data_IF_924729378426
#
_entry.id   IF_924729378426
#
_cell.length_a   1.000
_cell.length_b   1.000
_cell.length_c   1.000
_cell.angle_alpha   90.00
_cell.angle_beta   90.00
_cell.angle_gamma   90.00
#
_symmetry.space_group_name_H-M   'P 1'
#
loop_
_entity.id
_entity.type
_entity.pdbx_description
1 polymer ?
#
# COMPACT_ATOMS: atom_id res chain seq x y z
N UNK A 1 11.15 -15.79 1.24
CA UNK A 1 9.93 -15.40 0.04
C UNK A 1 10.71 -13.84 0.05
N UNK A 2 10.50 -13.96 -1.94
CA UNK A 2 10.71 -13.24 -2.15
C UNK A 2 9.74 -12.09 -2.92
N UNK A 3 9.72 -11.45 -2.75
CA UNK A 3 8.39 -10.15 -3.15
C UNK A 3 8.81 -8.88 -3.75
N UNK A 4 8.05 -8.57 -4.76
CA UNK A 4 8.74 -7.00 -5.54
C UNK A 4 7.43 -6.39 -5.69
N UNK A 5 7.14 -5.26 -4.71
CA UNK A 5 6.60 -4.19 -5.58
C UNK A 5 7.23 -3.58 -7.10
N UNK A 6 5.90 -3.45 -7.67
CA UNK A 6 6.70 -3.24 -8.99
C UNK A 6 5.16 -2.18 -9.42
N UNK A 7 5.63 -1.01 -9.57
CA UNK A 7 5.23 0.32 -10.20
C UNK A 7 4.90 0.84 -8.76
N UNK A 8 4.59 2.48 -8.71
CA UNK A 8 4.18 2.67 -7.49
C UNK A 8 2.79 3.58 -8.16
N UNK A 9 1.92 4.13 -7.26
CA UNK A 9 0.70 4.76 -7.29
C UNK A 9 0.48 4.97 -9.39
N UNK A 10 -0.11 3.98 -9.82
CA UNK A 10 -0.10 3.61 -11.17
C UNK A 10 -1.29 4.24 -11.61
N UNK A 11 -2.39 4.77 -10.36
CA UNK A 11 -3.57 5.49 -10.55
C UNK A 11 -3.32 7.21 -10.92
N UNK A 12 -2.22 7.41 -10.84
CA UNK A 12 -1.82 8.85 -10.31
C UNK A 12 -1.41 9.41 -11.52
N UNK A 13 -1.80 10.39 -11.98
CA UNK A 13 -1.07 11.61 -13.19
C UNK A 13 0.63 11.62 -12.78
N UNK A 14 0.84 11.76 -11.61
CA UNK A 14 2.40 11.96 -11.60
C UNK A 14 3.18 11.05 -11.77
N UNK A 15 2.96 9.92 -11.09
CA UNK A 15 3.55 8.40 -11.76
C UNK A 15 3.32 7.78 -13.36
N UNK A 16 2.50 8.68 -14.03
CA UNK A 16 2.19 9.12 -15.28
C UNK A 16 2.73 9.94 -16.31
N UNK A 17 3.91 10.60 -15.59
CA UNK A 17 4.24 11.66 -17.04
C UNK A 17 3.15 12.99 -16.86
N UNK A 18 2.79 13.18 -16.10
CA UNK A 18 1.80 14.08 -16.51
C UNK A 18 0.58 13.54 -17.16
N UNK A 19 0.25 11.79 -17.72
CA UNK A 19 -0.75 11.65 -18.48
C UNK A 19 -2.05 11.38 -17.31
N UNK A 20 -3.30 11.24 -17.77
CA UNK A 20 -4.30 10.41 -17.41
C UNK A 20 -4.27 9.20 -17.11
N UNK A 21 -4.49 8.67 -15.81
CA UNK A 21 -3.96 7.33 -15.34
C UNK A 21 -4.91 6.12 -16.16
N UNK A 22 -4.03 5.00 -16.41
CA UNK A 22 -4.81 4.11 -17.69
C UNK A 22 -4.49 2.74 -17.14
N UNK A 23 -5.63 1.77 -16.84
CA UNK A 23 -4.77 0.04 -16.47
C UNK A 23 -4.56 -0.35 -17.86
N UNK A 24 -4.68 -0.05 -19.00
CA UNK A 24 -3.93 -0.87 -20.42
C UNK A 24 -2.68 -0.54 -20.16
N UNK A 25 -2.42 0.38 -20.18
CA UNK A 25 -1.04 1.03 -20.42
C UNK A 25 -0.11 0.60 -18.89
N UNK A 26 -0.56 0.72 -17.83
CA UNK A 26 0.02 0.14 -16.99
C UNK A 26 0.36 -1.35 -16.75
N UNK A 27 -0.94 -2.21 -17.59
CA UNK A 27 -0.77 -4.06 -17.84
C UNK A 27 0.53 -4.01 -19.07
N UNK A 28 0.53 -3.26 -19.94
CA UNK A 28 1.26 -2.85 -20.97
C UNK A 28 2.95 -3.25 -20.46
N UNK A 29 2.92 -2.50 -18.80
CA UNK A 29 4.45 -2.48 -18.31
C UNK A 29 4.34 -3.34 -17.54
N UNK A 30 3.04 -3.78 -16.72
CA UNK A 30 3.03 -4.52 -15.37
C UNK A 30 3.22 -6.26 -15.47
N UNK A 31 2.56 -6.59 -16.94
CA UNK A 31 2.34 -8.20 -17.22
C UNK A 31 3.67 -8.63 -17.51
N UNK A 32 4.19 -7.66 -18.31
CA UNK A 32 5.67 -8.69 -18.70
C UNK A 32 6.78 -8.93 -17.66
N UNK A 33 6.37 -7.35 -16.55
CA UNK A 33 7.38 -7.55 -15.68
C UNK A 33 7.10 -9.06 -13.98
N UNK A 34 5.65 -8.54 -14.12
CA UNK A 34 5.30 -9.79 -13.50
C UNK A 34 5.80 -11.48 -13.74
N UNK A 35 5.95 -11.67 -15.24
CA UNK A 35 6.05 -12.81 -15.81
C UNK A 35 7.40 -12.64 -15.63
N UNK A 36 8.23 -11.78 -15.32
CA UNK A 36 9.84 -12.33 -15.52
C UNK A 36 10.10 -12.26 -13.66
N UNK A 37 9.26 -11.28 -13.33
CA UNK A 37 9.51 -12.30 -11.41
C UNK A 37 9.04 -13.25 -11.03
N UNK A 38 7.83 -14.11 -12.01
CA UNK A 38 7.56 -15.46 -11.70
C UNK A 38 8.40 -15.99 -12.04
N UNK A 39 8.82 -16.23 -13.15
CA UNK A 39 9.58 -17.00 -13.86
C UNK A 39 11.04 -17.16 -12.53
N UNK A 40 11.43 -16.24 -12.92
CA UNK A 40 12.71 -16.29 -11.48
C UNK A 40 12.44 -16.61 -10.07
N UNK A 41 10.91 -16.84 -9.72
CA UNK A 41 10.86 -17.95 -8.38
C UNK A 41 10.49 -16.57 -7.66
N UNK A 42 10.43 -15.21 -7.78
CA UNK A 42 9.54 -14.16 -7.07
C UNK A 42 7.83 -14.69 -6.91
N UNK A 43 7.39 -12.89 -6.53
CA UNK A 43 6.01 -13.01 -6.29
C UNK A 43 5.92 -10.84 -6.67
N UNK A 44 5.29 -11.12 -7.55
CA UNK A 44 5.31 -9.79 -8.25
C UNK A 44 4.00 -8.87 -7.12
N UNK A 45 4.19 -7.76 -6.54
CA UNK A 45 3.00 -7.39 -6.51
C UNK A 45 2.29 -5.99 -7.49
N UNK A 46 0.88 -6.25 -7.32
CA UNK A 46 0.32 -5.56 -8.21
C UNK A 46 0.51 -3.88 -7.40
N UNK A 47 0.61 -3.35 -8.41
CA UNK A 47 1.26 -1.64 -8.12
C UNK A 47 -0.42 -1.46 -7.04
N UNK A 48 1.00 -0.38 -6.41
CA UNK A 48 0.49 0.32 -4.91
C UNK A 48 -0.53 1.48 -5.23
N UNK A 49 -1.81 1.28 -5.35
CA UNK A 49 -2.54 2.43 -5.67
C UNK A 49 -2.58 3.52 -4.77
N UNK A 50 -2.91 4.99 -5.24
CA UNK A 50 -2.85 5.72 -4.13
C UNK A 50 -4.41 5.84 -3.84
N UNK A 51 -4.66 6.07 -2.26
CA UNK A 51 -5.50 6.26 -2.19
C UNK A 51 -6.05 7.82 -1.66
N UNK A 52 -5.57 8.57 -2.62
CA UNK A 52 -6.02 10.19 -2.15
C UNK A 52 -6.76 10.63 -3.00
N UNK A 53 -7.48 11.42 -2.68
CA UNK A 53 -8.97 12.06 -3.41
C UNK A 53 -8.41 13.65 -4.02
N UNK A 54 -7.31 13.76 -4.42
CA UNK A 54 -6.60 14.64 -5.11
C UNK A 54 -6.90 14.79 -6.62
N UNK A 55 -7.33 15.89 -7.07
CA UNK A 55 -7.31 16.30 -8.65
C UNK A 55 -6.21 15.46 -9.69
N UNK A 56 -6.00 14.87 -10.51
CA UNK A 56 -5.30 13.74 -11.52
C UNK A 56 -5.00 12.31 -10.63
N UNK A 57 -6.03 12.12 -9.15
CA UNK A 57 -5.72 10.79 -9.27
C UNK A 57 -7.15 9.90 -9.14
N UNK A 58 -7.33 8.26 -9.75
CA UNK A 58 -7.90 8.05 -9.95
C UNK A 58 -8.79 7.19 -8.87
N UNK A 59 -10.14 6.81 -8.35
CA UNK A 59 -10.38 6.03 -7.24
C UNK A 59 -9.23 4.65 -7.37
N UNK A 60 -8.99 4.29 -6.16
CA UNK A 60 -8.07 3.19 -6.19
C UNK A 60 -9.17 1.53 -6.22
N UNK A 61 -10.09 1.73 -5.42
CA UNK A 61 -10.86 0.30 -5.69
C UNK A 61 -10.86 0.02 -6.74
N UNK A 62 -11.90 1.37 -7.77
CA UNK A 62 -12.10 1.14 -9.51
C UNK A 62 -11.11 0.79 -10.03
N UNK A 63 -10.00 1.31 -9.84
CA UNK A 63 -8.76 1.27 -10.69
C UNK A 63 -7.82 -0.35 -10.45
N UNK A 64 -8.45 -0.36 -9.31
CA UNK A 64 -8.10 -2.09 -8.72
C UNK A 64 -9.26 -3.21 -9.68
N UNK A 65 -10.25 -3.15 -9.31
CA UNK A 65 -11.29 -3.98 -10.22
C UNK A 65 -10.96 -4.22 -11.52
N UNK A 66 -10.84 -2.80 -12.43
CA UNK A 66 -10.56 -2.72 -13.56
C UNK A 66 -8.91 -3.36 -13.57
N UNK A 67 -8.12 -3.46 -13.72
CA UNK A 67 -7.13 -4.18 -13.29
C UNK A 67 -6.70 -5.49 -13.95
N UNK A 68 -7.53 -6.00 -11.83
CA UNK A 68 -8.02 -7.39 -11.99
C UNK A 68 -8.74 -8.12 -13.30
N UNK A 69 -9.92 -7.51 -13.54
CA UNK A 69 -10.69 -7.60 -14.78
C UNK A 69 -9.93 -7.97 -16.44
N UNK A 70 -8.87 -6.48 -16.63
CA UNK A 70 -8.28 -6.66 -17.32
C UNK A 70 -7.43 -7.40 -17.95
N UNK A 71 -6.64 -8.07 -16.52
CA UNK A 71 -5.77 -9.19 -16.48
C UNK A 71 -6.23 -10.41 -16.76
N UNK A 72 -7.22 -10.61 -16.50
CA UNK A 72 -8.20 -12.30 -16.81
C UNK A 72 -8.86 -11.72 -18.36
N UNK A 73 -9.60 -10.72 -18.67
CA UNK A 73 -9.69 -10.63 -20.00
C UNK A 73 -8.78 -10.72 -21.17
N UNK A 74 -7.60 -10.58 -20.86
CA UNK A 74 -6.19 -10.63 -21.67
C UNK A 74 -5.88 -12.03 -21.46
N UNK A 75 -6.43 -13.28 -21.21
CA UNK A 75 -5.74 -14.83 -20.78
C UNK A 75 -4.86 -14.61 -19.80
N UNK A 76 -4.47 -13.79 -18.68
CA UNK A 76 -3.35 -13.82 -17.80
C UNK A 76 -3.43 -14.07 -16.42
N UNK A 77 -4.65 -14.89 -15.89
CA UNK A 77 -5.05 -14.88 -14.80
C UNK A 77 -4.16 -15.92 -14.24
N UNK A 78 -3.74 -16.76 -14.81
CA UNK A 78 -2.06 -17.85 -14.18
C UNK A 78 -1.17 -16.84 -13.87
N UNK A 79 -1.28 -15.29 -13.83
CA UNK A 79 -0.41 -14.44 -12.99
C UNK A 79 -0.18 -14.51 -11.66
N UNK A 80 -1.61 -14.46 -11.65
CA UNK A 80 -2.42 -14.25 -10.44
C UNK A 80 -2.31 -15.12 -9.28
N UNK A 81 -1.68 -16.00 -9.66
CA UNK A 81 -1.59 -17.36 -8.96
C UNK A 81 -0.29 -17.27 -7.83
N UNK A 82 0.72 -16.24 -8.77
CA UNK A 82 1.99 -16.02 -7.50
C UNK A 82 2.09 -14.53 -7.62
N UNK A 83 1.21 -13.94 -7.64
CA UNK A 83 0.80 -12.40 -7.43
C UNK A 83 0.05 -11.74 -6.18
N UNK A 84 0.64 -10.63 -5.18
CA UNK A 84 -0.37 -10.12 -4.51
C UNK A 84 -0.40 -8.70 -4.45
N UNK A 85 -1.52 -8.10 -3.75
CA UNK A 85 -2.06 -7.03 -3.77
C UNK A 85 -1.13 -5.79 -3.16
N UNK A 86 -0.82 -5.05 -3.60
CA UNK A 86 -0.31 -3.51 -2.69
C UNK A 86 -1.39 -2.67 -2.50
N UNK A 87 -1.46 -2.12 -0.90
CA UNK A 87 -2.17 -1.41 -0.60
C UNK A 87 -1.55 0.07 0.13
N UNK A 88 -2.12 1.13 -0.47
CA UNK A 88 -1.86 2.55 0.76
C UNK A 88 -2.75 2.40 1.65
N UNK A 89 -2.98 2.58 3.20
CA UNK A 89 -3.55 2.43 4.05
C UNK A 89 -3.64 4.11 4.86
N UNK A 90 -3.49 5.23 3.97
CA UNK A 90 -3.36 6.65 4.59
C UNK A 90 -4.28 6.84 5.14
N UNK A 91 -5.13 7.03 6.31
CA UNK A 91 -6.55 7.28 6.66
C UNK A 91 -6.56 8.28 8.10
N UNK A 92 -7.56 8.57 8.33
CA UNK A 92 -7.77 9.53 10.07
C UNK A 92 -7.73 8.74 10.64
N UNK A 93 -8.28 7.60 10.72
CA UNK A 93 -8.05 6.24 11.62
C UNK A 93 -7.73 5.16 10.84
N UNK A 94 -6.14 4.72 10.94
CA UNK A 94 -5.86 3.22 10.44
C UNK A 94 -6.54 1.95 11.38
N UNK A 95 -7.04 2.28 11.63
CA UNK A 95 -8.31 0.72 12.30
C UNK A 95 -9.62 0.38 12.06
N UNK A 96 -10.07 2.09 12.01
CA UNK A 96 -11.57 1.97 11.61
C UNK A 96 -12.08 2.49 10.07
N UNK A 97 -11.34 4.28 9.96
CA UNK A 97 -11.38 4.66 8.17
C UNK A 97 -11.37 3.07 7.66
N UNK A 98 -12.00 3.22 6.41
CA UNK A 98 -12.46 2.71 5.37
C UNK A 98 -11.26 2.78 4.60
N UNK A 99 -10.38 3.72 4.07
CA UNK A 99 -8.68 3.93 3.78
C UNK A 99 -7.98 3.43 4.58
N UNK A 100 -7.80 2.60 5.81
CA UNK A 100 -7.22 2.31 6.54
C UNK A 100 -6.66 0.65 6.61
N UNK A 101 -6.77 -0.27 7.42
CA UNK A 101 -6.67 -1.52 7.39
C UNK A 101 -8.05 -2.18 6.66
N UNK A 102 -9.34 -1.76 7.17
CA UNK A 102 -10.67 -2.28 5.97
C UNK A 102 -9.77 -1.96 4.50
N UNK A 103 -9.28 -0.97 3.68
CA UNK A 103 -9.23 -1.30 2.74
C UNK A 103 -8.68 -2.55 1.95
N UNK A 104 -8.31 -3.35 2.75
CA UNK A 104 -7.62 -4.81 2.31
C UNK A 104 -9.07 -5.32 2.34
N UNK A 105 -9.93 -5.60 2.96
CA UNK A 105 -11.14 -6.35 2.61
C UNK A 105 -11.93 -5.78 1.38
N UNK A 106 -12.13 -4.73 0.96
CA UNK A 106 -12.42 -4.10 -0.18
C UNK A 106 -11.72 -4.50 -1.55
N UNK A 107 -10.28 -4.45 -1.62
CA UNK A 107 -9.31 -5.83 -2.46
C UNK A 107 -9.82 -7.53 -2.13
N UNK A 108 -9.34 -7.80 -1.23
CA UNK A 108 -10.66 -9.29 -1.55
C UNK A 108 -11.51 -9.52 -1.74
N UNK A 109 -12.65 -8.64 -1.54
CA UNK A 109 -14.04 -8.75 -2.18
C UNK A 109 -13.63 -8.93 -3.50
N UNK A 110 -13.06 -7.89 -4.37
CA UNK A 110 -12.65 -7.90 -5.69
C UNK A 110 -12.07 -9.20 -6.23
N UNK A 111 -10.91 -9.49 -5.33
CA UNK A 111 -10.71 -11.11 -5.75
C UNK A 111 -10.96 -11.70 -5.56
N UNK A 112 -11.77 -11.92 -4.69
CA UNK A 112 -12.87 -12.92 -4.35
C UNK A 112 -14.13 -13.21 -5.42
N UNK A 113 -14.77 -12.10 -5.80
CA UNK A 113 -15.64 -12.14 -6.74
C UNK A 113 -15.29 -12.24 -8.12
N UNK A 114 -13.92 -11.98 -8.33
CA UNK A 114 -13.91 -12.59 -9.70
C UNK A 114 -13.29 -13.78 -9.96
N UNK A 115 -11.62 -14.02 -8.76
CA UNK A 115 -10.82 -15.55 -8.96
C UNK A 115 -11.51 -16.09 -8.67
N UNK A 116 -12.64 -16.47 -7.24
CA UNK A 116 -12.87 -17.20 -6.43
C UNK A 116 -12.17 -17.83 -5.47
N UNK A 117 -11.42 -16.76 -5.15
CA UNK A 117 -9.99 -17.09 -4.20
C UNK A 117 -9.60 -15.47 -3.58
N UNK A 118 -9.15 -15.11 -2.08
CA UNK A 118 -8.18 -14.20 -2.45
C UNK A 118 -6.99 -13.91 -3.00
N UNK A 119 -6.70 -13.19 -2.81
CA UNK A 119 -5.08 -12.71 -2.95
C UNK A 119 -4.45 -12.18 -1.54
N UNK A 120 -3.10 -12.57 -1.80
CA UNK A 120 -2.30 -11.74 -0.60
C UNK A 120 -2.41 -10.50 -0.43
N UNK A 121 -2.65 -10.01 0.30
CA UNK A 121 -2.22 -8.24 0.57
C UNK A 121 -1.67 -7.96 1.91
N UNK A 122 -0.46 -6.80 0.91
CA UNK A 122 0.60 -6.19 1.92
C UNK A 122 0.32 -5.01 1.92
N UNK A 123 0.42 -4.20 2.63
CA UNK A 123 0.24 -2.27 2.89
C UNK A 123 1.79 -2.35 3.19
N UNK A 124 2.43 -1.31 1.83
CA UNK A 124 3.19 -0.98 1.41
C UNK A 124 3.56 0.38 2.16
N UNK A 125 2.74 1.03 2.27
CA UNK A 125 2.42 2.36 2.65
C UNK A 125 1.58 3.03 3.21
N UNK A 126 1.07 4.05 4.03
CA UNK A 126 0.28 4.42 4.77
C UNK A 126 0.25 4.87 6.35
N UNK A 127 -1.06 5.12 7.08
CA UNK A 127 -1.09 5.58 8.33
C UNK A 127 -1.12 7.00 8.45
N UNK A 128 -1.07 7.61 9.93
CA UNK A 128 -1.06 9.18 9.89
C UNK A 128 -0.40 10.05 10.21
N UNK A 129 0.04 10.84 9.63
CA UNK A 129 0.94 11.57 10.14
C UNK A 129 0.73 12.91 11.13
N UNK A 130 1.83 12.98 12.45
CA UNK A 130 1.56 14.08 13.42
C UNK A 130 1.49 15.22 12.72
N UNK A 131 0.36 16.51 12.82
CA UNK A 131 0.30 17.69 12.03
C UNK A 131 -0.56 18.42 12.94
N UNK A 132 -1.03 19.89 12.81
CA UNK A 132 -1.44 20.67 13.35
C UNK A 132 -2.50 20.34 14.19
N UNK A 133 -3.45 19.12 13.45
CA UNK A 133 -4.64 18.08 13.75
C UNK A 133 -4.58 17.06 14.39
N UNK A 134 -3.15 16.67 14.53
CA UNK A 134 -3.03 15.59 14.68
C UNK A 134 -1.86 15.43 15.67
N UNK A 135 -1.79 15.30 17.27
CA UNK A 135 -0.65 15.13 17.64
C UNK A 135 -0.03 13.82 18.27
N UNK A 136 1.52 13.94 18.15
CA UNK A 136 2.30 13.08 18.37
C UNK A 136 2.04 11.65 19.36
N UNK A 137 0.76 12.69 20.33
CA UNK A 137 0.40 10.93 21.01
C UNK A 137 -0.84 10.22 20.64
N UNK A 138 -1.85 11.19 19.88
CA UNK A 138 -2.71 10.52 18.50
C UNK A 138 -2.01 9.30 17.39
N UNK A 139 -0.83 9.62 17.04
CA UNK A 139 -0.18 9.07 16.60
C UNK A 139 0.18 7.82 16.80
N UNK A 140 0.75 7.83 17.71
CA UNK A 140 1.28 6.97 18.26
C UNK A 140 0.17 5.89 18.80
N UNK A 141 -0.88 6.47 19.29
CA UNK A 141 -2.06 5.64 19.93
C UNK A 141 -2.56 4.96 18.71
N UNK A 142 -2.74 5.45 17.55
CA UNK A 142 -3.72 4.86 16.31
C UNK A 142 -2.86 3.83 15.59
N UNK A 143 -1.30 4.18 15.59
CA UNK A 143 -0.33 3.36 14.67
C UNK A 143 -0.29 2.17 15.58
N UNK A 144 -0.29 2.19 17.04
CA UNK A 144 0.39 0.94 17.57
C UNK A 144 -1.35 0.28 17.86
N UNK A 145 -2.32 1.00 17.88
CA UNK A 145 -3.62 0.43 17.82
C UNK A 145 -3.50 -0.54 16.08
N UNK A 146 -3.12 -0.10 15.55
CA UNK A 146 -3.23 -0.94 13.45
C UNK A 146 -1.86 -2.09 13.93
N UNK A 147 -0.92 -1.95 14.22
CA UNK A 147 0.41 -3.04 14.11
C UNK A 147 -0.43 -3.86 15.29
N UNK A 148 -1.14 -3.42 16.65
CA UNK A 148 -1.78 -4.61 17.28
C UNK A 148 -2.71 -5.24 16.93
N UNK A 149 -3.92 -4.42 16.05
CA UNK A 149 -4.74 -5.53 15.51
C UNK A 149 -3.87 -6.28 14.17
N UNK A 150 -3.00 -6.29 13.54
CA UNK A 150 -2.46 -7.05 12.77
C UNK A 150 -1.79 -7.95 13.04
N UNK A 151 -1.41 -7.87 14.79
CA UNK A 151 -1.07 -9.42 15.62
C UNK A 151 -1.96 -10.02 15.58
N UNK A 152 -3.16 -9.21 16.31
CA UNK A 152 -4.37 -9.97 16.94
C UNK A 152 -5.21 -10.51 16.14
N UNK A 153 -5.59 -9.69 14.91
CA UNK A 153 -7.16 -9.42 14.56
C UNK A 153 -6.75 -9.88 12.72
N UNK A 154 -5.47 -9.35 12.64
CA UNK A 154 -5.67 -9.22 11.11
C UNK A 154 -6.79 -10.35 10.54
N UNK A 155 -7.22 -10.23 8.85
CA UNK A 155 -7.68 -10.94 7.93
C UNK A 155 -6.44 -11.98 7.65
N UNK A 156 -6.95 -13.72 7.44
CA UNK A 156 -5.56 -13.94 6.77
C UNK A 156 -5.03 -13.94 5.46
N UNK A 157 -5.59 -13.25 4.60
CA UNK A 157 -5.05 -12.61 3.51
C UNK A 157 -4.19 -11.30 3.94
N UNK A 158 -4.51 -10.62 4.70
CA UNK A 158 -4.01 -9.41 5.20
C UNK A 158 -2.81 -9.40 5.94
N UNK A 159 -1.31 -9.38 5.10
CA UNK A 159 -0.07 -9.73 5.47
C UNK A 159 0.89 -8.93 6.61
N UNK A 160 0.33 -7.37 6.44
CA UNK A 160 1.23 -6.69 6.68
C UNK A 160 1.16 -4.87 6.67
N UNK A 161 1.00 -4.39 7.73
CA UNK A 161 0.82 -2.19 7.50
C UNK A 161 1.96 -1.71 8.27
N UNK A 162 2.35 -0.77 7.01
CA UNK A 162 3.78 -0.23 6.80
C UNK A 162 3.34 1.44 7.19
N UNK A 163 3.85 1.73 8.09
CA UNK A 163 3.82 3.31 8.49
C UNK A 163 5.27 3.71 7.72
N UNK A 164 4.24 5.18 7.00
CA UNK A 164 5.29 6.18 6.35
C UNK A 164 5.87 7.17 7.08
N UNK A 165 6.96 7.24 7.11
CA UNK A 165 8.20 6.91 6.98
C UNK A 165 9.08 6.79 8.42
N UNK A 166 10.15 5.78 8.71
CA UNK A 166 10.64 5.48 9.66
C UNK A 166 11.89 6.47 9.33
N UNK A 167 12.54 6.95 8.48
CA UNK A 167 12.96 7.81 8.43
C UNK A 167 13.28 8.36 6.53
N UNK A 168 13.70 9.30 6.38
CA UNK A 168 14.20 10.39 5.12
C UNK A 168 15.25 10.67 5.02
N UNK A 169 15.66 11.73 5.31
CA UNK A 169 16.92 12.35 5.22
C UNK A 169 18.26 11.82 5.42
N UNK A 170 18.03 11.17 6.93
CA UNK A 170 18.68 10.44 7.81
C UNK A 170 18.92 9.14 7.35
N UNK A 171 18.39 8.32 6.29
CA UNK A 171 18.30 7.14 6.11
C UNK A 171 18.36 7.21 4.02
N UNK A 172 19.28 9.06 3.55
CA UNK A 172 19.84 9.15 2.40
C UNK A 172 18.55 9.53 1.48
N UNK A 173 17.45 9.59 1.98
CA UNK A 173 16.61 10.63 1.59
C UNK A 173 16.28 12.00 0.86
N UNK A 174 16.04 12.42 -0.36
CA UNK A 174 15.93 13.68 -0.79
C UNK A 174 14.99 14.37 -1.02
N UNK A 175 13.68 13.82 -1.08
CA UNK A 175 12.64 14.61 -1.11
C UNK A 175 12.19 15.45 0.31
N UNK A 176 12.23 16.53 0.39
CA UNK A 176 12.01 17.05 2.01
C UNK A 176 10.91 17.44 2.26
N UNK A 177 9.62 16.83 1.46
CA UNK A 177 8.08 16.91 1.51
C UNK A 177 7.74 16.13 3.00
N UNK A 178 8.69 14.67 2.78
CA UNK A 178 8.51 13.73 3.67
C UNK A 178 9.36 13.75 5.04
N UNK A 179 10.64 14.82 5.25
CA UNK A 179 10.86 14.74 6.65
C UNK A 179 10.49 15.09 7.66
N UNK A 180 9.11 16.01 7.18
CA UNK A 180 7.85 16.00 8.58
C UNK A 180 7.56 15.17 9.49
N UNK A 181 7.20 14.04 8.30
CA UNK A 181 6.83 12.22 8.97
C UNK A 181 7.49 11.19 9.66
N UNK A 182 8.89 11.79 9.05
CA UNK A 182 9.86 11.07 9.53
C UNK A 182 9.78 10.60 11.00
N UNK A 183 9.61 9.30 11.48
CA UNK A 183 9.40 9.32 13.05
C UNK A 183 11.14 9.09 13.74
N UNK A 184 12.24 8.98 12.38
CA UNK A 184 13.74 9.47 13.42
C UNK A 184 14.13 10.51 12.39
N UNK A 185 14.51 11.32 12.84
CA UNK A 185 15.27 12.48 12.20
C UNK A 185 16.53 12.82 13.23
N UNK A 186 17.19 14.09 12.38
CA UNK A 186 18.84 14.18 13.20
C UNK A 186 18.33 15.24 14.34
N UNK A 187 18.21 14.55 15.67
CA UNK A 187 18.29 14.86 16.91
C UNK A 187 17.11 14.97 17.14
N UNK A 188 16.26 13.77 16.81
CA UNK A 188 14.94 13.85 17.13
C UNK A 188 14.48 12.38 16.68
N UNK A 189 13.41 11.80 17.78
CA UNK A 189 12.77 10.39 17.43
C UNK A 189 11.39 10.66 17.92
N UNK A 190 10.14 10.62 17.14
CA UNK A 190 8.97 10.44 17.80
C UNK A 190 8.83 9.46 18.78
N UNK A 191 7.62 9.69 19.33
CA UNK A 191 7.21 9.36 20.76
C UNK A 191 6.63 7.95 20.22
N UNK A 192 6.16 7.66 18.95
CA UNK A 192 5.79 6.45 18.18
C UNK A 192 6.55 5.23 18.13
N UNK A 193 8.24 5.71 18.59
CA UNK A 193 8.97 4.77 18.18
C UNK A 193 8.84 3.64 19.62
N UNK A 194 8.93 4.78 20.73
CA UNK A 194 8.72 4.02 22.11
C UNK A 194 7.60 2.83 21.77
N UNK A 195 6.05 3.46 21.86
CA UNK A 195 5.12 2.51 21.71
C UNK A 195 5.22 1.24 20.96
N UNK A 196 6.03 1.39 19.53
CA UNK A 196 6.22 0.27 19.06
C UNK A 196 7.24 -0.69 19.23
N UNK A 197 7.96 -0.09 20.22
CA UNK A 197 8.93 -0.77 20.88
C UNK A 197 8.42 -2.04 22.08
N UNK A 198 7.12 -1.44 22.30
CA UNK A 198 5.80 -2.50 23.74
C UNK A 198 5.41 -3.34 22.79
N UNK A 199 5.55 -3.46 21.25
CA UNK A 199 4.57 -4.66 20.69
C UNK A 199 5.23 -5.96 20.55
N UNK A 200 6.65 -5.99 21.03
CA UNK A 200 7.58 -6.85 20.81
C UNK A 200 7.55 -7.40 21.55
#
# INVERSE_FOLDING_TARGET
VNYFQLYNEPNTNVENAGREPNVNRYLDAWLPAARTVTENGGHPGIGALSNSQTAGVQDDVKFMDATLREIVKRGAADVLDRAWISAHNYSANPVTDERGLPRAKDYNKLATELLGRALPVIGTEGGIAASAEVSEAQQALQITAAMRHMRDQREPYNFAYSQWVLANQTAGGSDPAWESQALIRQNYTSPLVASLKELT
#
